data_IF_283607600836
#
_entry.id   IF_283607600836
#
_cell.length_a   1.000
_cell.length_b   1.000
_cell.length_c   1.000
_cell.angle_alpha   90.00
_cell.angle_beta   90.00
_cell.angle_gamma   90.00
#
_symmetry.space_group_name_H-M   'P 1'
#
loop_
_entity.id
_entity.type
_entity.pdbx_description
1 polymer ?
#
# COMPACT_ATOMS: atom_id res chain seq x y z
N UNK A 1 -13.41 -11.12 17.44
CA UNK A 1 -13.82 -9.38 17.16
C UNK A 1 -13.43 -8.18 17.87
N UNK A 2 -12.35 -7.41 17.09
CA UNK A 2 -12.24 -6.29 18.27
C UNK A 2 -12.76 -5.06 18.14
N UNK A 3 -13.21 -4.15 18.37
CA UNK A 3 -14.02 -2.95 17.52
C UNK A 3 -13.85 -1.86 19.09
N UNK A 4 -14.11 -0.50 18.63
CA UNK A 4 -14.42 0.80 19.28
C UNK A 4 -13.48 0.47 20.26
N UNK A 5 -12.31 1.33 19.59
CA UNK A 5 -11.03 0.95 20.68
C UNK A 5 -9.86 1.65 19.94
N UNK A 6 -9.37 2.85 21.18
CA UNK A 6 -8.14 3.06 20.72
C UNK A 6 -7.11 3.15 21.30
N UNK A 7 -5.69 2.70 20.33
CA UNK A 7 -4.78 1.66 20.99
C UNK A 7 -3.93 3.22 20.50
N UNK A 8 -3.19 3.61 21.20
CA UNK A 8 -1.76 4.89 21.51
C UNK A 8 -0.53 4.64 21.77
N UNK A 9 0.27 3.86 20.69
CA UNK A 9 2.11 3.62 20.21
C UNK A 9 1.84 2.52 21.09
N UNK A 10 0.91 1.85 20.38
CA UNK A 10 1.00 0.12 20.31
C UNK A 10 0.79 -0.56 18.90
N UNK A 11 0.73 -1.07 18.74
CA UNK A 11 0.73 -2.61 17.69
C UNK A 11 -0.16 -3.27 17.87
N UNK A 12 -1.51 -3.97 17.64
CA UNK A 12 -2.51 -4.69 17.79
C UNK A 12 -2.09 -5.73 16.77
N UNK A 13 -1.38 -6.92 17.83
CA UNK A 13 -1.15 -8.40 17.69
C UNK A 13 -2.46 -9.23 17.41
N UNK A 14 -2.36 -9.48 16.21
CA UNK A 14 -3.70 -10.72 15.53
C UNK A 14 -3.30 -12.03 15.60
N UNK A 15 -3.52 -12.76 17.22
CA UNK A 15 -2.90 -14.16 17.12
C UNK A 15 -4.06 -15.42 16.70
N UNK A 16 -4.57 -14.85 15.86
CA UNK A 16 -6.02 -15.74 15.35
C UNK A 16 -6.74 -15.53 14.31
N UNK A 17 -7.25 -16.80 13.54
CA UNK A 17 -7.63 -16.41 12.49
C UNK A 17 -9.52 -16.01 12.10
N UNK A 18 -9.32 -15.57 11.18
CA UNK A 18 -10.77 -14.99 10.86
C UNK A 18 -11.18 -13.86 11.93
N UNK A 19 -10.16 -13.01 12.29
CA UNK A 19 -10.24 -12.00 13.05
C UNK A 19 -11.23 -10.64 12.50
N UNK A 20 -11.98 -9.97 12.83
CA UNK A 20 -12.23 -8.85 12.30
C UNK A 20 -12.38 -7.60 13.24
N UNK A 21 -11.03 -6.55 12.78
CA UNK A 21 -10.76 -5.34 13.65
C UNK A 21 -11.61 -4.36 12.68
N UNK A 22 -12.50 -3.59 13.60
CA UNK A 22 -13.31 -2.84 13.42
C UNK A 22 -13.80 -0.82 13.88
N UNK A 23 -13.87 -0.41 13.62
CA UNK A 23 -14.09 1.26 14.19
C UNK A 23 -12.85 1.29 14.99
N UNK A 24 -11.38 0.81 15.07
CA UNK A 24 -10.37 0.92 15.82
C UNK A 24 -9.56 2.36 15.18
N UNK A 25 -9.00 2.92 16.00
CA UNK A 25 -8.58 4.47 15.67
C UNK A 25 -6.93 3.72 16.32
N UNK A 26 -5.46 3.69 15.86
CA UNK A 26 -4.33 3.37 16.17
C UNK A 26 -3.96 4.28 16.05
N UNK A 27 -2.92 5.10 16.72
CA UNK A 27 -2.40 6.23 16.89
C UNK A 27 -0.60 5.63 17.25
N UNK A 28 0.68 6.31 16.33
CA UNK A 28 1.54 5.79 16.43
C UNK A 28 1.68 4.24 16.49
N UNK A 29 1.23 3.39 15.84
CA UNK A 29 1.43 1.92 15.83
C UNK A 29 0.83 1.53 14.22
N UNK A 30 -0.05 0.16 14.73
CA UNK A 30 -0.24 -0.80 13.08
C UNK A 30 -1.24 -2.14 13.76
N UNK A 31 -1.47 -2.84 12.59
CA UNK A 31 -2.43 -4.18 13.19
C UNK A 31 -1.23 -5.13 12.82
N UNK A 32 -1.05 -5.91 13.63
CA UNK A 32 -0.01 -7.33 12.75
C UNK A 32 -0.89 -8.67 12.72
N UNK A 33 -0.98 -9.74 11.84
CA UNK A 33 -1.83 -10.68 11.58
C UNK A 33 -0.21 -11.85 11.61
N UNK A 34 0.95 -11.33 11.40
CA UNK A 34 2.33 -12.56 11.49
C UNK A 34 2.39 -12.41 12.20
N UNK A 35 2.56 -13.93 13.05
CA UNK A 35 3.07 -13.85 14.72
C UNK A 35 4.00 -15.06 14.60
N UNK A 36 5.51 -15.02 14.99
CA UNK A 36 6.61 -15.65 14.44
C UNK A 36 6.70 -16.17 12.51
N UNK A 37 6.37 -17.40 12.43
CA UNK A 37 6.15 -17.67 11.12
C UNK A 37 4.81 -18.28 11.21
N UNK A 38 3.68 -17.79 11.72
CA UNK A 38 2.24 -18.52 11.18
C UNK A 38 1.28 -17.02 10.68
N UNK A 39 1.11 -16.93 9.55
CA UNK A 39 -0.10 -16.20 9.01
C UNK A 39 -1.28 -16.21 9.57
N UNK A 40 -2.01 -16.00 10.63
CA UNK A 40 -3.05 -15.50 10.44
C UNK A 40 -4.48 -15.19 9.58
N UNK A 41 -4.57 -15.83 8.56
CA UNK A 41 -5.45 -16.10 7.53
C UNK A 41 -7.06 -15.36 8.38
N UNK A 42 -7.57 -14.70 7.23
CA UNK A 42 -9.11 -13.98 7.36
C UNK A 42 -9.04 -13.17 8.22
N UNK A 43 -8.14 -12.38 8.53
CA UNK A 43 -8.08 -10.75 9.27
C UNK A 43 -8.81 -10.36 8.28
N UNK A 44 -9.88 -9.20 8.90
CA UNK A 44 -10.99 -7.88 8.32
C UNK A 44 -10.23 -6.88 9.04
N UNK A 45 -9.56 -5.77 8.52
CA UNK A 45 -9.74 -4.68 9.36
C UNK A 45 -10.62 -3.64 8.44
N UNK A 46 -12.24 -2.86 9.29
CA UNK A 46 -12.36 -2.01 8.55
C UNK A 46 -12.87 -0.77 9.23
N UNK A 47 -13.41 -0.01 8.59
CA UNK A 47 -13.45 1.40 8.95
C UNK A 47 -12.50 2.48 10.31
N UNK A 48 -11.76 1.81 10.27
CA UNK A 48 -10.31 2.11 10.91
C UNK A 48 -9.36 2.74 10.75
N UNK A 49 -8.52 3.81 10.92
CA UNK A 49 -8.15 4.78 11.00
C UNK A 49 -6.56 4.30 11.98
N UNK A 50 -5.41 4.04 11.05
CA UNK A 50 -3.57 4.06 11.66
C UNK A 50 -3.42 5.48 11.38
N UNK A 51 -2.60 6.11 12.37
CA UNK A 51 -1.93 7.40 11.89
C UNK A 51 -0.78 8.01 12.89
N UNK A 52 -0.28 8.72 12.21
CA UNK A 52 1.32 8.91 13.24
C UNK A 52 1.17 9.31 13.96
N UNK A 53 1.82 8.50 15.66
CA UNK A 53 1.49 9.39 17.02
C UNK A 53 3.02 10.40 17.10
N UNK A 54 3.04 11.59 18.46
CA UNK A 54 4.24 12.18 18.12
C UNK A 54 5.63 11.54 18.75
N UNK A 55 5.67 10.30 18.80
CA UNK A 55 6.62 9.73 19.03
C UNK A 55 7.74 9.80 17.44
N UNK A 56 9.19 9.40 17.90
CA UNK A 56 10.16 9.75 16.68
C UNK A 56 10.00 8.44 15.73
N UNK A 57 9.81 8.35 14.42
CA UNK A 57 9.55 7.56 13.48
C UNK A 57 10.96 7.39 12.85
N UNK A 58 10.89 5.63 12.54
CA UNK A 58 12.34 5.54 12.09
C UNK A 58 12.11 4.34 10.49
N UNK A 59 13.31 4.24 10.13
CA UNK A 59 13.23 3.52 8.53
C UNK A 59 12.74 1.90 8.69
N UNK A 60 13.11 1.41 10.05
CA UNK A 60 12.89 0.32 10.76
C UNK A 60 11.36 0.37 11.19
N UNK A 61 10.45 0.99 11.48
CA UNK A 61 8.93 1.29 11.74
C UNK A 61 8.36 0.38 11.00
N UNK A 62 7.55 -0.54 12.14
CA UNK A 62 6.24 -1.42 11.10
C UNK A 62 5.64 -0.67 10.00
N UNK A 63 5.00 -1.98 9.21
CA UNK A 63 4.11 -1.52 8.40
C UNK A 63 2.83 -1.30 8.86
N UNK A 64 1.76 -0.17 8.94
CA UNK A 64 0.95 0.09 9.42
C UNK A 64 -0.17 -1.45 9.35
N UNK A 65 -0.35 -2.01 8.11
CA UNK A 65 -1.22 -3.15 8.53
C UNK A 65 -0.76 -4.16 7.35
N UNK A 66 -0.60 -5.50 8.74
CA UNK A 66 -0.02 -6.59 7.71
C UNK A 66 0.02 -7.58 8.21
N UNK A 67 0.61 -9.01 7.58
CA UNK A 67 1.21 -9.06 6.72
C UNK A 67 0.84 -9.77 5.15
N UNK A 68 -0.31 -10.79 5.25
CA UNK A 68 -0.79 -11.41 4.40
C UNK A 68 -2.51 -12.01 5.14
N UNK A 69 -3.08 -12.47 4.32
CA UNK A 69 -4.46 -13.11 4.32
C UNK A 69 -5.53 -12.04 4.91
N UNK A 70 -5.60 -10.81 4.73
CA UNK A 70 -6.33 -10.12 5.08
C UNK A 70 -7.24 -9.25 4.16
N UNK A 71 -8.25 -8.26 4.35
CA UNK A 71 -8.84 -7.48 3.83
C UNK A 71 -8.87 -6.37 4.44
N UNK A 72 -8.67 -4.93 4.02
CA UNK A 72 -8.78 -3.70 4.31
C UNK A 72 -9.68 -3.15 3.76
N UNK A 73 -11.06 -2.73 4.16
CA UNK A 73 -11.99 -1.89 3.95
C UNK A 73 -12.60 -0.61 4.56
N UNK A 74 -12.39 0.37 3.97
CA UNK A 74 -12.22 2.22 4.40
C UNK A 74 -11.06 2.54 5.37
N UNK A 75 -10.16 1.95 5.28
CA UNK A 75 -9.26 2.03 6.47
C UNK A 75 -8.09 3.34 5.75
N UNK A 76 -7.90 4.08 6.55
CA UNK A 76 -7.17 5.10 6.34
C UNK A 76 -5.93 5.32 7.62
N UNK A 77 -4.48 5.36 6.68
CA UNK A 77 -3.23 5.43 7.04
C UNK A 77 -2.71 6.96 6.89
N UNK A 78 -2.20 7.13 7.93
CA UNK A 78 -1.83 8.62 7.48
C UNK A 78 -0.65 8.83 8.39
N UNK A 79 0.45 9.62 7.83
CA UNK A 79 1.53 10.22 8.33
C UNK A 79 2.65 9.35 8.81
N UNK A 80 2.47 7.69 8.62
CA UNK A 80 3.12 6.74 8.98
C UNK A 80 4.50 6.08 7.92
N UNK A 81 5.51 6.11 8.77
CA UNK A 81 6.64 5.69 7.30
C UNK A 81 6.34 5.09 6.59
N UNK A 82 5.99 3.45 6.77
CA UNK A 82 4.77 2.46 5.82
C UNK A 82 3.60 2.01 6.21
N UNK A 83 3.07 1.36 4.78
CA UNK A 83 1.92 1.32 4.56
C UNK A 83 1.28 0.15 5.32
N UNK A 84 0.44 -0.33 3.64
CA UNK A 84 -0.44 -1.93 3.65
C UNK A 84 1.09 -3.00 3.14
N UNK A 85 1.91 -3.53 4.11
CA UNK A 85 1.93 -5.24 3.72
C UNK A 85 1.26 -5.87 2.81
N UNK A 86 1.83 -6.78 1.78
CA UNK A 86 1.65 -7.65 1.18
C UNK A 86 2.78 -8.65 1.31
N UNK A 87 2.62 -9.79 1.94
CA UNK A 87 3.46 -10.81 2.33
C UNK A 87 3.59 -11.59 2.95
N UNK A 88 4.78 -12.51 3.54
CA UNK A 88 4.83 -13.45 4.18
C UNK A 88 4.87 -15.14 3.22
N UNK A 89 5.79 -15.44 3.76
CA UNK A 89 6.15 -17.18 2.82
C UNK A 89 5.12 -18.08 3.52
N UNK A 90 5.05 -18.88 2.25
CA UNK A 90 4.68 -20.29 2.38
C UNK A 90 2.95 -19.92 2.47
N UNK A 91 2.14 -20.00 3.93
CA UNK A 91 0.03 -20.05 3.56
C UNK A 91 -0.34 -18.96 4.08
N UNK A 92 0.59 -17.42 3.52
CA UNK A 92 -0.26 -16.59 3.71
C UNK A 92 -1.09 -16.10 2.65
N UNK A 93 -2.23 -15.64 2.98
CA UNK A 93 -3.33 -15.95 1.97
C UNK A 93 -3.15 -14.30 1.19
N UNK A 94 -4.79 -14.69 0.04
CA UNK A 94 -4.64 -13.24 -0.55
C UNK A 94 -4.81 -12.02 -0.09
N UNK A 95 -4.40 -10.76 -0.31
CA UNK A 95 -4.48 -9.47 0.29
C UNK A 95 -5.84 -8.89 -0.95
N UNK A 96 -7.01 -8.04 0.15
CA UNK A 96 -8.14 -7.40 -0.77
C UNK A 96 -7.89 -5.95 0.13
N UNK A 97 -7.67 -4.83 -0.75
CA UNK A 97 -7.51 -3.50 -0.32
C UNK A 97 -8.68 -2.73 -0.81
N UNK A 98 -9.75 -2.06 -0.31
CA UNK A 98 -10.98 -1.60 -0.92
C UNK A 98 -10.81 -0.23 -0.36
N UNK A 99 -11.71 0.39 -1.08
CA UNK A 99 -12.08 1.83 -0.59
C UNK A 99 -11.21 2.47 0.99
N UNK A 100 -9.84 2.51 0.24
CA UNK A 100 -8.78 2.87 1.39
C UNK A 100 -8.39 4.09 0.99
N UNK A 101 -7.55 4.45 1.90
CA UNK A 101 -6.47 5.57 1.58
C UNK A 101 -4.90 5.55 2.77
N UNK A 102 -4.19 5.75 1.82
CA UNK A 102 -2.64 5.45 2.42
C UNK A 102 -1.63 6.61 1.88
N UNK A 103 -1.76 7.43 3.12
CA UNK A 103 -0.37 9.02 2.59
C UNK A 103 0.83 8.30 4.10
N UNK A 104 2.13 7.61 3.31
CA UNK A 104 3.28 7.40 4.03
C UNK A 104 3.84 9.05 3.77
N UNK A 105 4.55 8.84 5.10
CA UNK A 105 5.52 10.28 5.19
C UNK A 105 7.11 9.41 5.62
N UNK A 106 7.88 10.56 4.85
CA UNK A 106 9.31 10.27 5.36
C UNK A 106 9.62 10.17 7.13
N UNK A 107 9.80 8.99 7.76
CA UNK A 107 10.89 9.31 9.22
C UNK A 107 11.30 10.40 9.84
N UNK A 108 11.47 10.46 10.36
CA UNK A 108 12.05 11.57 11.56
C UNK A 108 13.87 11.03 11.37
N UNK A 109 14.26 10.48 11.45
CA UNK A 109 15.08 9.25 11.46
C UNK A 109 15.22 8.33 9.86
N UNK A 110 15.69 9.36 8.56
CA UNK A 110 15.84 8.52 7.83
C UNK A 110 17.35 8.20 6.93
N UNK A 111 17.15 7.33 6.63
CA UNK A 111 18.57 6.08 6.31
C UNK A 111 17.98 5.37 4.80
N UNK A 112 17.78 4.30 4.65
CA UNK A 112 17.42 3.58 3.60
C UNK A 112 15.46 3.36 4.12
N UNK A 113 15.05 4.36 3.74
CA UNK A 113 13.68 4.45 3.71
C UNK A 113 12.90 3.95 2.39
N UNK A 114 12.28 2.75 1.90
CA UNK A 114 11.17 2.57 1.04
C UNK A 114 10.09 3.36 1.41
N UNK A 115 9.29 3.19 1.75
CA UNK A 115 8.15 4.07 2.38
C UNK A 115 6.90 3.78 1.53
N UNK A 116 6.94 2.38 1.01
CA UNK A 116 5.59 1.99 0.26
C UNK A 116 4.54 2.05 1.24
N UNK A 117 3.51 3.02 0.23
CA UNK A 117 2.31 2.71 0.72
C UNK A 117 1.27 1.23 0.58
N UNK A 118 1.83 0.40 -0.54
CA UNK A 118 1.67 -0.88 -0.25
C UNK A 118 3.03 -1.44 -0.73
N UNK A 119 2.91 -2.48 0.12
CA UNK A 119 4.60 -3.11 -0.10
C UNK A 119 4.57 -4.65 -0.81
N UNK A 120 5.25 -5.22 -1.74
CA UNK A 120 4.76 -6.25 -1.81
C UNK A 120 6.31 -7.44 -1.89
N UNK A 121 6.26 -8.14 -0.85
CA UNK A 121 7.40 -9.27 -0.72
C UNK A 121 7.16 -10.25 -0.04
N UNK A 122 7.25 -11.51 -0.92
CA UNK A 122 6.71 -12.65 -0.71
C UNK A 122 5.09 -12.82 -1.26
N UNK A 123 5.13 -11.89 -2.06
CA UNK A 123 3.12 -11.68 -1.51
C UNK A 123 2.25 -12.43 -2.34
N UNK A 124 1.14 -13.15 -1.79
CA UNK A 124 -0.08 -13.20 -2.59
C UNK A 124 -0.76 -12.72 -3.28
N UNK A 125 -1.50 -13.17 -3.76
CA UNK A 125 -2.50 -12.34 -4.99
C UNK A 125 -3.19 -11.18 -4.45
N UNK A 126 -2.94 -9.88 -4.82
CA UNK A 126 -3.51 -8.95 -4.03
C UNK A 126 -4.51 -8.71 -5.29
N UNK A 127 -5.97 -8.07 -4.74
CA UNK A 127 -6.85 -7.09 -5.24
C UNK A 127 -6.88 -5.86 -4.53
N UNK A 128 -6.97 -5.03 -5.17
CA UNK A 128 -6.94 -3.51 -5.11
C UNK A 128 -8.40 -2.61 -5.60
N UNK A 129 -9.22 -1.91 -5.04
CA UNK A 129 -10.03 -1.77 -5.41
C UNK A 129 -10.45 -0.12 -5.23
N UNK A 130 -10.94 0.80 -5.30
CA UNK A 130 -11.15 2.22 -5.69
C UNK A 130 -10.03 2.96 -4.25
N UNK A 131 -8.79 2.72 -4.20
CA UNK A 131 -7.76 2.96 -3.28
C UNK A 131 -7.27 4.11 -3.76
N UNK A 132 -6.48 5.12 -2.79
CA UNK A 132 -5.73 5.68 -2.99
C UNK A 132 -4.49 6.01 -1.83
N UNK A 133 -3.36 5.64 -2.89
CA UNK A 133 -2.04 5.49 -2.45
C UNK A 133 -1.00 7.00 -2.43
N UNK A 134 -0.42 7.38 -1.62
CA UNK A 134 0.23 8.43 -2.01
C UNK A 134 1.65 8.32 -0.86
N UNK A 135 2.80 8.76 -1.74
CA UNK A 135 4.45 9.28 -0.34
C UNK A 135 4.77 10.12 -0.38
N UNK A 136 4.74 10.95 0.44
CA UNK A 136 4.74 11.96 0.66
C UNK A 136 6.44 11.63 1.42
N UNK A 137 7.83 12.22 0.47
CA UNK A 137 9.12 12.25 0.45
C UNK A 137 9.65 13.80 0.52
N UNK A 138 10.86 14.03 0.67
CA UNK A 138 11.46 14.97 0.80
C UNK A 138 12.93 15.64 0.49
N UNK A 139 13.73 16.32 0.16
CA UNK A 139 15.14 16.13 -0.63
C UNK A 139 15.94 15.63 0.04
N UNK A 140 16.15 15.10 1.60
CA UNK A 140 16.99 14.61 2.39
C UNK A 140 16.58 13.18 2.68
N UNK A 141 14.82 12.76 2.36
CA UNK A 141 14.40 11.26 2.31
C UNK A 141 13.63 11.00 1.31
N UNK A 142 14.47 10.15 0.42
CA UNK A 142 13.78 10.00 -0.82
C UNK A 142 13.12 8.34 -0.26
N UNK A 143 11.87 7.72 -1.13
CA UNK A 143 11.24 6.98 -0.80
C UNK A 143 11.06 5.87 -2.37
N UNK A 144 10.44 4.72 -2.37
CA UNK A 144 10.85 4.03 -3.48
C UNK A 144 9.29 4.11 -4.42
N UNK A 145 8.41 3.62 -3.73
CA UNK A 145 6.62 3.81 -4.76
C UNK A 145 5.42 3.72 -3.08
N UNK A 146 4.73 4.74 -3.60
CA UNK A 146 3.00 4.37 -3.42
C UNK A 146 2.49 2.78 -3.61
N UNK A 147 3.16 2.46 -5.06
CA UNK A 147 2.61 0.92 -5.15
C UNK A 147 3.53 0.17 -5.70
N UNK A 148 4.20 -0.87 -4.68
CA UNK A 148 5.32 -1.53 -5.16
C UNK A 148 5.02 -3.02 -4.59
N UNK A 149 4.93 -3.63 -5.81
CA UNK A 149 4.31 -5.10 -6.16
C UNK A 149 5.68 -5.34 -7.30
N UNK A 150 6.82 -5.01 -7.27
CA UNK A 150 7.74 -5.99 -8.41
C UNK A 150 8.01 -7.27 -8.58
N UNK A 151 8.32 -7.67 -9.61
CA UNK A 151 9.33 -8.95 -9.82
C UNK A 151 10.40 -9.36 -9.00
N UNK A 152 10.34 -10.80 -9.00
CA UNK A 152 11.95 -11.56 -8.65
C UNK A 152 11.75 -11.27 -7.01
N UNK A 153 10.39 -10.49 -6.43
CA UNK A 153 10.14 -10.86 -5.52
C UNK A 153 9.81 -12.08 -4.30
N UNK A 154 9.28 -12.86 -5.02
CA UNK A 154 8.25 -14.19 -4.73
C UNK A 154 6.83 -13.74 -4.55
N UNK A 155 6.41 -12.50 -5.12
CA UNK A 155 5.23 -11.96 -5.73
C UNK A 155 4.67 -12.66 -6.58
N UNK A 156 3.24 -13.06 -6.47
CA UNK A 156 2.60 -13.85 -7.39
C UNK A 156 1.45 -13.19 -8.40
N UNK A 157 0.68 -11.98 -8.38
CA UNK A 157 -0.53 -11.90 -9.57
C UNK A 157 -1.01 -10.52 -8.57
N UNK A 158 -1.69 -9.74 -9.42
CA UNK A 158 -2.62 -8.59 -9.05
C UNK A 158 -3.92 -8.40 -10.03
N UNK A 159 -4.92 -7.85 -8.98
CA UNK A 159 -6.29 -7.45 -9.52
C UNK A 159 -6.16 -6.23 -9.17
N UNK A 160 -6.79 -4.98 -10.07
CA UNK A 160 -6.52 -3.09 -9.53
C UNK A 160 -7.51 -2.94 -10.50
N UNK A 161 -8.39 -2.06 -10.09
CA UNK A 161 -9.43 -1.41 -10.89
C UNK A 161 -9.29 -0.35 -9.92
N UNK A 162 -9.88 1.10 -10.51
CA UNK A 162 -9.84 2.52 -9.17
C UNK A 162 -8.58 3.03 -8.25
N UNK A 163 -7.27 2.17 -8.75
CA UNK A 163 -6.30 3.06 -7.93
C UNK A 163 -5.96 4.47 -8.31
N UNK A 164 -5.35 4.76 -6.95
CA UNK A 164 -4.93 6.37 -7.77
C UNK A 164 -3.74 6.56 -6.81
N UNK A 165 -2.63 6.86 -7.56
CA UNK A 165 -1.21 6.77 -6.97
C UNK A 165 -0.36 8.34 -6.70
N UNK A 166 0.03 8.60 -5.91
CA UNK A 166 1.36 9.96 -6.37
C UNK A 166 2.52 9.73 -5.21
N UNK A 167 3.48 10.68 -6.23
CA UNK A 167 4.78 10.55 -5.02
C UNK A 167 5.38 9.50 -5.62
N UNK A 168 6.99 9.30 -5.26
CA UNK A 168 7.58 8.51 -5.22
C UNK A 168 8.51 8.49 -6.30
N UNK A 169 9.67 7.78 -6.25
CA UNK A 169 9.82 7.25 -7.76
C UNK A 169 9.55 7.42 -9.07
N UNK A 170 8.75 6.15 -8.87
CA UNK A 170 7.94 6.06 -10.15
C UNK A 170 6.69 5.45 -9.19
N UNK A 171 5.41 6.11 -9.16
CA UNK A 171 3.94 6.02 -8.26
C UNK A 171 3.93 4.72 -8.54
N UNK A 172 3.67 4.08 -9.34
CA UNK A 172 3.39 2.56 -9.72
C UNK A 172 4.59 1.53 -10.21
N UNK A 173 4.67 0.82 -9.65
CA UNK A 173 5.75 -0.09 -9.85
C UNK A 173 5.01 -1.63 -9.58
N UNK A 174 5.13 -2.35 -10.76
CA UNK A 174 4.46 -3.68 -11.07
C UNK A 174 5.02 -4.64 -11.85
N UNK A 175 5.21 -6.05 -11.26
CA UNK A 175 6.28 -6.65 -12.30
C UNK A 175 5.52 -8.32 -12.39
N UNK A 176 4.09 -7.98 -11.79
CA UNK A 176 3.14 -9.44 -11.85
C UNK A 176 2.52 -9.76 -12.90
N UNK A 177 1.75 -10.41 -13.10
CA UNK A 177 0.78 -10.74 -14.42
C UNK A 177 -0.42 -10.33 -13.53
N UNK A 178 -1.52 -10.13 -14.32
CA UNK A 178 -3.06 -9.44 -13.83
C UNK A 178 -3.28 -8.46 -14.42
N UNK A 179 -4.70 -7.83 -13.91
CA UNK A 179 -5.49 -6.67 -14.75
C UNK A 179 -5.00 -5.45 -13.96
N UNK A 180 -4.52 -4.40 -14.61
CA UNK A 180 -5.16 -2.96 -14.17
C UNK A 180 -5.87 -2.21 -14.93
N UNK A 181 -6.79 -1.90 -14.22
CA UNK A 181 -8.00 -1.01 -14.91
C UNK A 181 -8.57 0.44 -14.19
N UNK A 182 -8.97 1.26 -14.70
CA UNK A 182 -8.70 3.04 -14.23
C UNK A 182 -7.93 3.25 -13.17
N UNK A 183 -6.50 3.13 -13.18
CA UNK A 183 -5.56 3.47 -12.92
C UNK A 183 -5.12 5.21 -13.00
N UNK A 184 -5.12 5.74 -11.80
CA UNK A 184 -5.14 7.21 -11.61
C UNK A 184 -3.20 7.02 -11.88
N UNK A 185 -2.79 8.31 -12.36
CA UNK A 185 -1.46 8.59 -11.51
C UNK A 185 -1.49 9.96 -11.73
N UNK A 186 -1.09 11.20 -10.60
CA UNK A 186 -0.82 12.05 -10.42
C UNK A 186 0.00 13.03 -11.23
N UNK A 187 -0.17 13.86 -11.95
CA UNK A 187 1.11 14.49 -13.14
C UNK A 187 2.29 14.99 -11.81
N UNK A 188 3.46 14.82 -12.57
CA UNK A 188 4.55 15.61 -11.97
C UNK A 188 4.81 15.16 -10.54
N UNK A 189 4.01 14.15 -9.67
CA UNK A 189 4.07 13.85 -8.34
C UNK A 189 5.56 13.20 -8.48
N UNK A 190 5.94 12.58 -9.86
CA UNK A 190 6.93 11.16 -9.80
C UNK A 190 8.37 11.86 -9.74
N UNK A 191 9.69 10.97 -9.45
CA UNK A 191 10.87 11.41 -9.67
C UNK A 191 11.48 11.41 -11.08
N UNK A 192 11.02 9.87 -11.13
CA UNK A 192 11.15 8.96 -12.83
C UNK A 192 10.51 9.36 -13.31
N UNK A 193 9.37 8.82 -13.21
CA UNK A 193 8.60 8.74 -13.94
C UNK A 193 6.99 7.96 -13.72
N UNK A 194 5.84 7.87 -14.66
CA UNK A 194 4.98 7.33 -13.71
C UNK A 194 4.48 6.23 -13.70
N UNK A 195 5.46 5.28 -14.63
CA UNK A 195 5.36 3.72 -14.04
C UNK A 195 6.75 3.20 -14.18
N UNK A 196 6.98 2.17 -13.62
CA UNK A 196 8.04 0.95 -13.78
C UNK A 196 7.18 -0.27 -13.68
N UNK A 197 6.67 -1.05 -14.85
CA UNK A 197 5.74 -1.80 -15.23
C UNK A 197 6.20 -3.03 -16.07
N UNK A 198 6.50 -4.33 -15.85
CA UNK A 198 6.64 -5.37 -16.64
C UNK A 198 5.25 -5.12 -17.45
N UNK A 199 5.09 -4.83 -18.40
CA UNK A 199 3.88 -4.73 -19.49
C UNK A 199 3.31 -5.90 -20.13
N UNK A 200 4.44 -6.37 -20.60
CA UNK A 200 4.18 -8.16 -21.32
C UNK A 200 3.62 -8.85 -20.57
N UNK A 201 3.39 -9.05 -18.81
CA UNK A 201 2.38 -10.17 -18.58
C UNK A 201 1.20 -9.19 -18.19
N UNK A 202 0.80 -8.49 -18.28
CA UNK A 202 -0.43 -7.80 -17.94
C UNK A 202 -1.43 -8.30 -19.06
N UNK A 203 -2.24 -8.48 -18.53
CA UNK A 203 -3.58 -9.26 -19.60
C UNK A 203 -4.62 -8.10 -19.58
N UNK A 204 -4.20 -6.98 -19.12
CA UNK A 204 -5.28 -6.19 -19.21
C UNK A 204 -4.66 -4.47 -18.53
N UNK A 205 -4.62 -3.49 -19.03
CA UNK A 205 -4.36 -2.11 -19.27
C UNK A 205 -5.12 -0.72 -19.11
N UNK A 206 -5.69 -0.19 -18.33
CA UNK A 206 -6.11 1.32 -18.75
C UNK A 206 -6.42 1.77 -17.49
N UNK A 207 -4.76 3.12 -17.76
CA UNK A 207 -4.23 3.90 -16.65
C UNK A 207 -4.26 5.39 -17.51
N UNK A 208 -4.19 5.96 -16.48
CA UNK A 208 -4.33 7.80 -16.75
C UNK A 208 -3.70 8.37 -16.23
N UNK A 209 -2.99 9.24 -16.87
CA UNK A 209 -2.18 10.99 -16.03
C UNK A 209 -3.33 11.72 -15.55
N UNK A 210 -3.51 12.06 -14.11
CA UNK A 210 -4.53 12.56 -13.58
C UNK A 210 -4.10 14.25 -13.08
N UNK A 211 -4.84 15.49 -12.98
CA UNK A 211 -4.67 16.42 -12.07
C UNK A 211 -5.62 15.86 -10.65
N UNK A 212 -5.36 16.15 -9.67
CA UNK A 212 -6.67 16.16 -8.60
C UNK A 212 -7.20 17.56 -8.37
N UNK A 213 -8.88 17.74 -8.24
CA UNK A 213 -9.24 18.78 -8.22
C UNK A 213 -9.16 19.63 -6.69
N UNK A 214 -9.77 20.20 -6.47
CA UNK A 214 -10.03 20.64 -5.02
C UNK A 214 -10.92 19.94 -3.98
N UNK A 215 -11.40 19.29 -4.42
CA UNK A 215 -12.29 18.21 -4.11
C UNK A 215 -11.25 16.64 -3.56
N UNK A 216 -10.38 16.46 -4.58
CA UNK A 216 -9.55 15.09 -4.55
C UNK A 216 -9.99 14.55 -5.70
N UNK A 217 -11.24 14.82 -6.17
CA UNK A 217 -11.06 14.32 -7.67
C UNK A 217 -10.21 13.94 -9.02
N UNK A 218 -9.85 12.78 -9.73
CA UNK A 218 -9.26 12.81 -10.68
C UNK A 218 -10.00 13.83 -11.74
N UNK A 219 -8.57 14.75 -12.57
CA UNK A 219 -9.13 14.96 -13.54
C UNK A 219 -8.36 14.48 -15.00
N UNK A 220 -8.83 13.83 -15.67
CA UNK A 220 -8.19 13.49 -16.97
C UNK A 220 -6.91 14.11 -17.54
N UNK A 221 -5.25 14.28 -17.61
CA UNK A 221 -4.76 15.13 -18.40
C UNK A 221 -4.87 14.29 -19.67
N UNK A 222 -3.96 13.17 -19.39
CA UNK A 222 -3.71 12.16 -20.74
C UNK A 222 -3.90 10.87 -20.52
N UNK A 223 -4.10 9.51 -21.04
CA UNK A 223 -3.80 8.27 -21.06
C UNK A 223 -2.27 7.91 -21.12
N UNK A 224 -2.19 7.03 -20.05
CA UNK A 224 -0.60 6.45 -19.92
C UNK A 224 -0.48 4.76 -20.40
N UNK A 225 0.20 4.71 -21.51
CA UNK A 225 0.59 3.86 -22.08
C UNK A 225 0.75 2.73 -21.04
N UNK A 226 1.19 1.74 -21.25
CA UNK A 226 1.88 0.28 -20.83
C UNK A 226 3.26 0.25 -21.79
N UNK A 227 4.27 1.07 -21.36
CA UNK A 227 5.58 0.88 -22.59
C UNK A 227 6.57 0.59 -21.40
N UNK A 228 6.33 -0.10 -20.81
CA UNK A 228 7.89 -0.22 -19.85
C UNK A 228 8.39 -1.40 -19.44
N UNK A 229 9.00 -2.20 -19.24
CA UNK A 229 9.01 -3.97 -19.50
C UNK A 229 9.99 -3.97 -18.04
N UNK A 230 10.70 -3.29 -17.39
CA UNK A 230 11.13 -3.84 -15.92
C UNK A 230 10.52 -4.13 -14.86
N UNK A 231 9.23 -3.26 -14.33
CA UNK A 231 8.75 -3.76 -13.05
C UNK A 231 9.31 -4.40 -11.90
N UNK A 232 10.42 -3.38 -11.53
CA UNK A 232 11.31 -3.04 -10.69
C UNK A 232 10.69 -2.90 -9.51
#
# INVERSE_FOLDING_TARGET
MVEDLRITNGMLVVNARNVTVRRVEILGGGVNNFVGSVCHNGLVVENSTITRASGQTTTGDWPALGTGGYTARNVKIDGLPEGFRVGGKGDCGPVTIENSFASVRYPDVCSDWHGDALQGYDGPHVTVRNTTLEMIQNKACGGTAPFFYPHSQGNTSVDIDGLIVKGGGYPFRLGMPGTVRGLKIVDGSWNFGPIDVKCSVLTGWDAEIVTLGTDGQPVAVRRQACNTETGN
#
